data_IF_025373271079
#
_entry.id   IF_025373271079
#
_cell.length_a   1.000
_cell.length_b   1.000
_cell.length_c   1.000
_cell.angle_alpha   90.00
_cell.angle_beta   90.00
_cell.angle_gamma   90.00
#
_symmetry.space_group_name_H-M   'P 1'
#
loop_
_entity.id
_entity.type
_entity.pdbx_description
1 polymer ?
#
# COMPACT_ATOMS: atom_id res chain seq x y z
N UNK A 1 9.42 -3.36 -1.50
CA UNK A 1 9.50 -4.90 -1.92
C UNK A 1 10.51 -6.04 -1.60
N UNK A 2 9.95 -7.21 -0.84
CA UNK A 2 10.71 -8.10 -1.07
C UNK A 2 11.24 -8.31 -2.63
N UNK A 3 12.60 -8.63 -2.19
CA UNK A 3 13.35 -9.25 -3.92
C UNK A 3 13.61 -10.92 -3.93
N UNK A 4 12.96 -11.38 -4.59
CA UNK A 4 12.41 -12.56 -5.16
C UNK A 4 13.55 -13.67 -5.28
N UNK A 5 13.81 -14.77 -4.85
CA UNK A 5 14.59 -15.20 -5.39
C UNK A 5 14.84 -15.68 -7.05
N UNK A 6 15.87 -15.83 -7.38
CA UNK A 6 16.18 -16.42 -8.71
C UNK A 6 16.77 -17.50 -9.14
N UNK A 7 16.93 -18.40 -7.86
CA UNK A 7 17.83 -19.31 -7.98
C UNK A 7 17.04 -20.43 -9.21
N UNK A 8 17.34 -21.39 -9.73
CA UNK A 8 16.81 -22.28 -10.47
C UNK A 8 15.26 -21.75 -10.79
N UNK A 9 14.93 -20.49 -11.40
CA UNK A 9 13.85 -19.86 -12.00
C UNK A 9 13.35 -20.17 -12.92
N UNK A 10 12.20 -20.49 -13.43
CA UNK A 10 11.68 -21.13 -14.25
C UNK A 10 11.44 -20.23 -15.71
N UNK A 11 12.11 -18.95 -15.23
CA UNK A 11 11.93 -18.15 -16.57
C UNK A 11 10.18 -16.97 -16.90
N UNK A 12 9.67 -17.32 -15.76
CA UNK A 12 7.47 -16.82 -15.46
C UNK A 12 7.94 -16.58 -13.97
N UNK A 13 7.88 -17.04 -13.34
CA UNK A 13 7.60 -16.75 -11.81
C UNK A 13 8.68 -16.41 -10.85
N UNK A 14 8.77 -14.85 -10.05
CA UNK A 14 9.82 -14.84 -9.17
C UNK A 14 9.14 -15.52 -7.92
N UNK A 15 9.93 -16.38 -7.35
CA UNK A 15 9.51 -16.56 -5.81
C UNK A 15 10.43 -15.60 -5.09
N UNK A 16 8.98 -15.31 -4.02
CA UNK A 16 9.17 -14.16 -3.15
C UNK A 16 10.11 -14.90 -2.24
N UNK A 17 11.26 -13.73 -1.33
CA UNK A 17 12.22 -14.97 -0.61
C UNK A 17 11.41 -14.15 0.86
N UNK A 18 10.56 -15.09 1.65
CA UNK A 18 9.65 -14.33 2.89
C UNK A 18 10.44 -14.40 3.78
N UNK A 19 11.63 -15.28 4.15
CA UNK A 19 12.42 -15.66 5.56
C UNK A 19 12.96 -14.33 6.00
N UNK A 20 13.50 -13.55 4.86
CA UNK A 20 14.82 -12.53 4.94
C UNK A 20 14.23 -10.81 4.23
N UNK A 21 13.63 -11.30 3.28
CA UNK A 21 13.01 -10.02 2.13
C UNK A 21 11.77 -9.66 1.89
N UNK A 22 10.51 -10.62 2.71
CA UNK A 22 9.62 -10.71 2.51
C UNK A 22 8.43 -10.18 3.74
N UNK A 23 9.38 -9.06 4.71
CA UNK A 23 8.33 -8.88 5.56
C UNK A 23 7.69 -7.12 4.81
N UNK A 24 6.60 -7.44 5.65
CA UNK A 24 5.76 -6.06 5.42
C UNK A 24 5.09 -5.96 6.96
N UNK A 25 5.75 -5.18 7.70
CA UNK A 25 5.26 -4.66 9.16
C UNK A 25 4.18 -3.90 8.70
N UNK A 26 2.97 -3.96 8.31
CA UNK A 26 1.87 -3.55 8.33
C UNK A 26 1.07 -4.62 8.13
N UNK A 27 1.56 -6.06 8.45
CA UNK A 27 1.03 -7.39 8.04
C UNK A 27 1.35 -8.01 9.97
N UNK A 28 2.22 -7.40 10.52
CA UNK A 28 2.69 -7.76 11.59
C UNK A 28 2.45 -7.26 13.01
N UNK A 29 1.08 -6.85 13.14
CA UNK A 29 -0.03 -6.08 13.85
C UNK A 29 -0.86 -7.69 14.75
N UNK A 30 -0.92 -7.48 15.92
CA UNK A 30 -1.80 -8.50 16.67
C UNK A 30 -3.12 -8.64 15.71
N UNK A 31 -4.09 -7.61 15.74
CA UNK A 31 -5.38 -8.04 14.89
C UNK A 31 -5.19 -8.84 13.51
N UNK A 32 -6.10 -9.79 13.91
CA UNK A 32 -6.36 -10.84 12.45
C UNK A 32 -5.21 -11.12 11.99
N UNK A 33 -3.99 -11.01 12.89
CA UNK A 33 -3.03 -11.63 11.67
C UNK A 33 -2.70 -13.32 11.78
N UNK A 34 -1.99 -13.48 10.53
CA UNK A 34 -2.71 -14.71 9.76
C UNK A 34 -0.95 -14.90 9.57
N UNK A 35 -0.13 -16.76 9.81
CA UNK A 35 0.76 -17.11 9.48
C UNK A 35 1.13 -16.96 7.79
N UNK A 36 2.23 -16.44 7.67
CA UNK A 36 2.83 -16.34 6.33
C UNK A 36 2.47 -16.96 5.04
N UNK A 37 2.27 -18.32 5.42
CA UNK A 37 1.41 -19.00 4.32
C UNK A 37 0.33 -18.17 3.96
N UNK A 38 -0.67 -18.26 4.79
CA UNK A 38 -1.48 -17.16 4.20
C UNK A 38 -1.83 -15.77 4.14
N UNK A 39 -0.61 -15.23 4.96
CA UNK A 39 -0.67 -13.78 4.46
C UNK A 39 0.92 -13.24 4.34
N UNK A 40 1.53 -12.83 3.24
CA UNK A 40 2.88 -12.60 2.97
C UNK A 40 3.40 -11.41 3.63
N UNK A 41 4.49 -11.66 3.95
CA UNK A 41 5.10 -10.52 4.93
C UNK A 41 4.42 -10.71 6.30
N UNK A 42 3.64 -11.12 6.94
CA UNK A 42 3.27 -11.46 8.30
C UNK A 42 4.37 -11.58 9.48
N UNK A 43 5.27 -12.20 8.98
CA UNK A 43 6.46 -12.88 9.91
C UNK A 43 5.82 -13.80 10.75
N UNK A 44 6.91 -13.93 11.44
CA UNK A 44 7.08 -15.75 11.86
C UNK A 44 5.82 -15.63 13.56
N UNK A 45 5.57 -14.30 13.88
CA UNK A 45 4.56 -13.85 14.81
C UNK A 45 3.99 -12.71 15.05
N UNK A 46 2.95 -12.26 15.15
CA UNK A 46 2.22 -10.77 15.47
C UNK A 46 3.47 -10.00 16.76
N UNK A 47 3.86 -8.97 16.04
CA UNK A 47 4.82 -8.30 16.76
C UNK A 47 6.02 -8.81 16.49
N UNK A 48 6.57 -9.46 15.94
CA UNK A 48 7.69 -10.10 16.04
C UNK A 48 8.90 -9.01 15.48
N UNK A 49 8.46 -8.35 14.70
CA UNK A 49 8.93 -7.05 14.23
C UNK A 49 9.47 -5.85 15.41
N UNK A 50 10.84 -5.55 15.85
CA UNK A 50 11.01 -4.47 16.65
C UNK A 50 10.15 -3.39 16.72
N UNK A 51 10.26 -3.07 15.29
CA UNK A 51 9.54 -1.13 14.77
C UNK A 51 8.19 -1.71 15.20
N UNK A 52 7.78 -2.58 14.67
CA UNK A 52 5.92 -2.79 15.04
C UNK A 52 5.97 -2.66 16.45
N UNK A 53 6.65 -3.85 17.55
CA UNK A 53 6.38 -3.93 18.97
C UNK A 53 6.66 -2.77 19.57
N UNK A 54 7.57 -1.96 19.26
CA UNK A 54 8.24 -0.49 19.80
C UNK A 54 6.94 0.31 19.33
N UNK A 55 5.96 -0.08 18.57
CA UNK A 55 4.76 1.26 18.16
C UNK A 55 3.57 0.87 19.17
N UNK A 56 3.36 -0.84 19.60
CA UNK A 56 2.66 -1.20 19.89
C UNK A 56 2.60 -1.18 21.49
N UNK A 57 3.55 -1.28 21.80
CA UNK A 57 4.20 -0.75 23.08
C UNK A 57 3.94 0.68 23.95
N UNK A 58 4.45 1.43 22.76
CA UNK A 58 4.18 3.06 22.78
C UNK A 58 2.73 2.97 22.87
N UNK A 59 1.61 2.81 21.93
CA UNK A 59 0.26 2.62 22.13
C UNK A 59 -0.52 2.59 23.06
N UNK A 60 0.09 1.17 23.60
CA UNK A 60 -0.50 0.18 24.82
C UNK A 60 -0.19 1.20 25.97
N UNK A 61 0.95 2.12 26.31
CA UNK A 61 1.14 2.60 27.16
C UNK A 61 1.01 4.50 27.32
N UNK A 62 0.05 4.28 26.02
CA UNK A 62 -0.68 5.93 26.01
C UNK A 62 -2.34 5.78 26.30
N UNK A 63 -3.18 5.23 26.70
CA UNK A 63 -4.28 4.94 26.29
C UNK A 63 -5.39 6.07 26.10
N UNK A 64 -4.79 7.50 26.24
CA UNK A 64 -5.65 8.60 25.57
C UNK A 64 -5.10 8.87 24.11
N UNK A 65 -4.78 7.94 23.36
CA UNK A 65 -4.74 7.55 22.04
C UNK A 65 -6.05 7.45 21.67
N UNK A 66 -7.00 8.36 20.95
CA UNK A 66 -7.73 8.07 20.19
C UNK A 66 -8.45 7.87 19.36
N UNK A 67 -7.43 8.61 18.16
CA UNK A 67 -7.52 8.22 17.22
C UNK A 67 -6.08 8.48 16.72
N UNK A 68 -6.09 8.05 15.02
CA UNK A 68 -4.57 8.52 14.39
C UNK A 68 -4.69 7.90 13.14
N UNK A 69 -3.39 8.61 12.45
CA UNK A 69 -3.32 8.49 10.94
C UNK A 69 -2.06 7.55 10.88
N UNK A 70 -1.70 6.39 9.73
CA UNK A 70 -0.72 6.25 9.13
C UNK A 70 -0.82 6.39 7.92
N UNK A 71 0.34 6.90 7.24
CA UNK A 71 0.72 7.51 5.69
C UNK A 71 1.44 6.60 5.26
N UNK A 72 1.22 5.72 4.32
CA UNK A 72 1.31 4.98 3.08
C UNK A 72 1.45 5.64 2.25
N UNK A 73 1.76 4.90 1.04
CA UNK A 73 2.08 5.46 -0.24
C UNK A 73 1.68 3.52 -1.33
N UNK A 74 1.19 3.95 -2.39
CA UNK A 74 0.71 4.68 -2.96
C UNK A 74 -0.99 4.26 -3.38
N UNK A 75 -1.56 5.29 -3.91
CA UNK A 75 -2.83 5.87 -4.62
C UNK A 75 -4.01 6.37 -4.08
N UNK A 76 -3.31 7.54 -3.54
CA UNK A 76 -4.18 8.74 -3.24
C UNK A 76 -5.63 8.50 -3.01
N UNK A 77 -5.69 8.14 -1.44
CA UNK A 77 -6.90 7.55 -0.88
C UNK A 77 -6.75 7.80 0.59
N UNK A 78 -7.71 7.85 1.38
CA UNK A 78 -8.23 7.75 2.29
C UNK A 78 -8.78 6.55 2.99
N UNK A 79 -7.97 5.76 3.49
CA UNK A 79 -9.06 4.42 3.80
C UNK A 79 -9.20 4.01 5.13
N UNK A 80 -10.28 3.88 5.09
CA UNK A 80 -11.11 3.27 6.83
C UNK A 80 -11.20 1.84 6.84
N UNK A 81 -10.81 1.26 7.85
CA UNK A 81 -11.62 -0.26 8.29
C UNK A 81 -12.64 -0.65 7.99
N UNK A 82 -12.59 -1.84 7.84
CA UNK A 82 -12.17 -2.84 8.17
C UNK A 82 -11.11 -3.69 7.06
N UNK A 83 -9.82 -4.50 7.26
CA UNK A 83 -9.40 -5.09 6.10
C UNK A 83 -9.65 -6.17 5.90
N UNK A 84 -10.51 -6.94 6.94
CA UNK A 84 -10.44 -8.18 6.93
C UNK A 84 -12.24 -8.81 7.06
N UNK A 85 -12.79 -7.90 7.24
CA UNK A 85 -14.69 -8.15 6.71
C UNK A 85 -15.59 -6.58 6.35
N UNK A 86 -16.32 -6.82 6.38
CA UNK A 86 -17.06 -5.05 5.81
C UNK A 86 -17.32 -4.42 7.02
N UNK A 87 -16.89 -3.37 7.08
CA UNK A 87 -17.34 -2.06 7.69
C UNK A 87 -18.48 -2.15 7.97
N UNK A 88 -20.01 -2.71 7.50
CA UNK A 88 -21.36 -2.25 7.87
C UNK A 88 -21.15 -3.44 9.30
N UNK A 89 -20.54 -4.26 9.61
CA UNK A 89 -20.57 -4.81 10.77
C UNK A 89 -19.93 -4.22 12.09
N UNK A 90 -19.21 -2.94 11.76
CA UNK A 90 -18.66 -1.92 12.97
C UNK A 90 -20.33 -1.45 13.72
N UNK A 91 -20.01 -0.92 14.63
CA UNK A 91 -21.22 0.06 15.73
C UNK A 91 -21.45 1.09 14.63
N UNK A 92 -22.67 1.32 14.89
CA UNK A 92 -23.43 2.28 13.71
C UNK A 92 -22.62 3.36 14.35
N UNK A 93 -22.65 3.96 14.96
CA UNK A 93 -21.90 5.42 15.82
C UNK A 93 -20.24 5.50 15.17
N UNK A 94 -19.66 4.22 15.36
CA UNK A 94 -18.36 4.41 14.85
C UNK A 94 -18.56 4.31 13.10
N UNK A 95 -18.93 3.69 12.66
CA UNK A 95 -18.75 3.71 11.42
C UNK A 95 -19.48 5.43 10.89
N UNK A 96 -20.39 6.30 11.67
CA UNK A 96 -20.44 7.40 11.21
C UNK A 96 -19.56 8.55 11.65
N UNK A 97 -18.68 7.97 12.36
CA UNK A 97 -17.58 8.65 12.69
C UNK A 97 -16.54 9.03 11.56
N UNK A 98 -16.57 7.65 11.37
CA UNK A 98 -15.15 7.66 10.02
C UNK A 98 -15.61 8.04 8.78
N UNK A 99 -17.56 8.09 8.59
CA UNK A 99 -17.38 8.31 7.21
C UNK A 99 -17.31 10.14 7.50
N UNK A 100 -18.07 10.78 8.50
CA UNK A 100 -17.38 11.84 9.00
C UNK A 100 -16.73 12.74 8.77
N UNK A 101 -15.45 12.35 9.20
CA UNK A 101 -14.05 12.42 9.23
C UNK A 101 -13.48 12.23 8.03
N UNK A 102 -13.27 11.02 7.41
CA UNK A 102 -13.10 10.46 6.31
C UNK A 102 -13.76 11.73 4.99
N UNK A 103 -15.10 12.07 5.36
CA UNK A 103 -15.29 13.26 4.45
C UNK A 103 -14.47 14.92 4.07
N UNK A 104 -13.98 14.88 5.26
CA UNK A 104 -13.40 15.82 6.25
C UNK A 104 -11.59 16.21 5.13
N UNK A 105 -11.42 15.42 5.34
CA UNK A 105 -10.00 14.44 5.27
C UNK A 105 -10.12 14.47 3.44
N UNK A 106 -11.54 14.60 2.75
CA UNK A 106 -11.37 14.29 1.19
C UNK A 106 -11.27 15.99 0.98
N UNK A 107 -12.53 16.45 1.74
CA UNK A 107 -12.36 18.01 1.50
C UNK A 107 -11.03 18.88 1.39
N UNK A 108 -10.42 18.32 2.67
CA UNK A 108 -8.81 19.27 2.83
C UNK A 108 -7.97 18.50 1.54
N UNK A 109 -8.27 17.30 1.65
CA UNK A 109 -6.64 16.45 0.70
C UNK A 109 -7.22 16.31 -1.19
N UNK A 110 -8.57 16.39 -1.13
CA UNK A 110 -8.81 16.21 -2.84
C UNK A 110 -8.64 13.88 -2.87
N UNK A 111 -8.33 13.94 -2.28
CA UNK A 111 -8.32 12.36 -2.02
C UNK A 111 -9.61 11.51 -1.31
N UNK A 112 -9.97 10.90 -2.53
CA UNK A 112 -11.58 9.88 -1.85
C UNK A 112 -11.52 9.10 -0.78
N UNK A 113 -12.01 9.17 -0.32
CA UNK A 113 -12.68 8.40 1.12
C UNK A 113 -13.08 7.61 1.18
N UNK A 114 -12.70 6.06 1.27
CA UNK A 114 -13.22 4.88 0.99
C UNK A 114 -12.76 3.68 2.21
N UNK A 115 -13.96 2.91 1.73
CA UNK A 115 -13.77 1.59 2.76
C UNK A 115 -12.65 0.48 1.97
N UNK A 116 -11.70 -0.30 2.93
CA UNK A 116 -10.46 -0.80 2.87
C UNK A 116 -11.74 -2.27 2.33
N UNK A 117 -12.91 -2.97 2.72
CA UNK A 117 -13.42 -3.83 2.31
C UNK A 117 -14.39 -3.56 1.39
N UNK A 118 -14.73 -2.55 0.87
CA UNK A 118 -16.32 -2.82 -0.34
C UNK A 118 -14.97 -1.75 -1.29
N UNK A 119 -14.23 -1.10 -0.94
CA UNK A 119 -14.16 0.16 -2.61
C UNK A 119 -12.33 -0.36 -2.92
N UNK A 120 -11.43 -0.92 -2.14
CA UNK A 120 -10.18 -1.13 -2.45
C UNK A 120 -9.86 -2.42 -2.52
N UNK A 121 -10.49 -3.66 -2.00
CA UNK A 121 -10.93 -4.71 -2.34
C UNK A 121 -9.73 -5.53 -2.64
N UNK A 122 -8.62 -6.02 -1.48
CA UNK A 122 -7.59 -7.17 -1.43
C UNK A 122 -8.38 -8.39 -1.56
N UNK A 123 -9.60 -8.56 -0.91
CA UNK A 123 -10.16 -10.26 -0.42
C UNK A 123 -11.16 -9.78 -2.53
N UNK A 124 -11.43 -11.12 -2.49
CA UNK A 124 -11.26 -12.45 -1.84
C UNK A 124 -9.93 -13.00 -1.85
N UNK A 125 -9.00 -12.57 -2.33
CA UNK A 125 -7.66 -13.45 -2.54
C UNK A 125 -6.52 -13.21 -1.53
N UNK A 126 -6.99 -11.71 -1.19
CA UNK A 126 -5.84 -11.59 0.48
C UNK A 126 -7.19 -10.93 1.61
N UNK A 127 -7.35 -11.38 2.51
CA UNK A 127 -7.42 -10.99 3.88
C UNK A 127 -6.89 -9.97 5.03
N UNK A 128 -6.74 -8.75 5.02
CA UNK A 128 -5.19 -8.06 5.34
C UNK A 128 -5.77 -7.33 6.64
N UNK A 129 -5.38 -7.93 7.68
CA UNK A 129 -5.80 -7.16 8.92
C UNK A 129 -4.27 -6.70 9.40
N UNK A 130 -4.52 -5.14 9.78
CA UNK A 130 -3.32 -4.43 9.15
C UNK A 130 -3.09 -2.92 11.15
N UNK A 131 -2.23 -1.59 10.98
CA UNK A 131 -2.67 -0.94 12.04
C UNK A 131 -3.79 -0.76 12.11
N UNK A 132 -4.42 -0.38 11.77
CA UNK A 132 -5.89 0.56 11.39
C UNK A 132 -7.00 -0.64 11.76
N UNK A 133 -6.78 -1.87 12.02
CA UNK A 133 -7.67 -3.04 11.94
C UNK A 133 -7.41 -3.27 13.94
N UNK A 134 -6.20 -3.29 14.20
CA UNK A 134 -5.38 -3.41 15.60
C UNK A 134 -5.80 -2.04 16.28
N UNK A 135 -5.77 -1.05 15.89
CA UNK A 135 -6.05 0.09 16.52
C UNK A 135 -7.81 0.23 17.12
N UNK A 136 -8.40 -0.11 15.96
CA UNK A 136 -9.66 -0.19 16.09
C UNK A 136 -10.26 -0.96 17.28
N UNK A 137 -10.26 -2.72 16.20
CA UNK A 137 -10.58 -3.67 17.50
C UNK A 137 -10.03 -3.98 19.13
N UNK A 138 -8.95 -3.73 18.98
CA UNK A 138 -8.06 -3.38 20.43
C UNK A 138 -8.26 -2.40 21.44
N UNK A 139 -7.99 -1.64 20.37
CA UNK A 139 -7.98 -0.26 21.38
C UNK A 139 -9.21 0.91 21.20
N UNK A 140 -10.25 0.56 19.99
CA UNK A 140 -10.84 1.52 20.10
C UNK A 140 -11.00 2.80 19.55
N UNK A 141 -9.37 2.78 18.84
CA UNK A 141 -8.97 4.06 18.60
C UNK A 141 -9.43 4.17 17.00
N UNK A 142 -10.09 5.67 16.98
CA UNK A 142 -10.17 5.48 15.09
C UNK A 142 -9.43 5.39 14.23
N UNK A 143 -8.72 5.25 13.59
CA UNK A 143 -7.69 5.16 12.76
C UNK A 143 -8.01 4.84 11.48
N UNK A 144 -7.29 5.61 10.28
CA UNK A 144 -7.03 6.43 9.24
C UNK A 144 -5.88 5.73 8.59
N UNK A 145 -5.72 4.78 7.47
CA UNK A 145 -4.46 4.72 6.52
C UNK A 145 -4.80 5.77 5.30
N UNK A 146 -3.80 6.36 5.24
CA UNK A 146 -3.45 7.52 3.78
C UNK A 146 -2.51 7.31 2.73
N UNK A 147 -2.99 6.52 1.90
CA UNK A 147 -2.24 6.52 0.85
C UNK A 147 -1.75 7.25 -0.14
N UNK A 148 -0.95 8.03 0.15
CA UNK A 148 0.03 9.33 -0.33
C UNK A 148 0.01 9.38 -1.98
N UNK A 149 0.08 10.22 -2.79
CA UNK A 149 0.48 10.17 -3.77
C UNK A 149 -0.31 9.32 -4.71
N UNK A 150 -0.38 9.56 -6.06
CA UNK A 150 -1.08 9.06 -7.04
C UNK A 150 -0.68 8.99 -8.52
N UNK A 151 0.64 8.21 -9.41
CA UNK A 151 0.52 8.56 -10.64
C UNK A 151 -0.44 8.21 -11.80
N UNK A 152 -1.51 7.33 -11.20
CA UNK A 152 -3.20 7.60 -12.21
C UNK A 152 -3.32 9.18 -11.92
N UNK A 153 -3.65 9.52 -10.94
CA UNK A 153 -4.15 11.09 -10.89
C UNK A 153 -3.34 11.78 -11.53
N UNK A 154 -1.78 11.59 -11.53
CA UNK A 154 -1.12 12.68 -12.01
C UNK A 154 -1.23 12.35 -13.82
N UNK A 155 -1.40 11.53 -14.02
CA UNK A 155 -1.57 11.20 -15.18
C UNK A 155 -2.94 11.50 -16.32
N UNK A 156 -3.65 11.68 -15.33
CA UNK A 156 -5.31 11.79 -15.71
C UNK A 156 -5.87 10.89 -15.97
N UNK A 157 -5.31 9.69 -15.24
CA UNK A 157 -6.29 8.11 -14.95
C UNK A 157 -7.14 8.06 -13.88
N UNK A 158 -8.74 7.91 -14.90
CA UNK A 158 -9.78 8.12 -14.11
C UNK A 158 -10.34 6.82 -13.70
N UNK A 159 -11.93 6.83 -12.81
CA UNK A 159 -12.82 5.52 -12.96
C UNK A 159 -12.48 4.32 -12.62
N UNK A 160 -10.98 4.40 -12.57
CA UNK A 160 -10.05 2.98 -12.05
C UNK A 160 -10.76 2.31 -10.84
N UNK A 161 -10.74 0.65 -10.79
CA UNK A 161 -10.74 0.24 -9.01
C UNK A 161 -9.53 0.15 -8.81
N UNK A 162 -9.17 0.27 -7.83
CA UNK A 162 -7.60 0.48 -7.01
C UNK A 162 -6.70 -0.76 -7.52
N UNK A 163 -7.02 -2.14 -6.62
CA UNK A 163 -6.19 -3.26 -6.73
C UNK A 163 -6.39 -3.92 -7.85
N UNK A 164 -7.48 -3.86 -8.49
CA UNK A 164 -7.58 -4.71 -9.70
C UNK A 164 -6.83 -3.81 -10.76
N UNK A 165 -7.14 -2.31 -10.79
CA UNK A 165 -5.97 -1.50 -12.27
C UNK A 165 -4.61 -2.30 -12.04
N UNK A 166 -3.94 -2.38 -10.85
CA UNK A 166 -2.58 -2.75 -10.30
C UNK A 166 -2.22 -4.29 -11.02
N UNK A 167 -3.28 -5.05 -10.83
CA UNK A 167 -3.68 -6.57 -11.55
C UNK A 167 -3.41 -6.35 -13.10
N UNK A 168 -4.24 -5.73 -13.97
CA UNK A 168 -4.81 -5.60 -15.43
C UNK A 168 -5.16 -4.00 -15.14
N UNK A 169 -4.96 -4.03 -16.79
CA UNK A 169 -5.39 -1.97 -17.05
C UNK A 169 -5.09 -2.15 -18.49
N UNK A 170 -5.87 -0.86 -19.05
CA UNK A 170 -5.93 -1.05 -20.06
C UNK A 170 -4.31 -0.48 -21.04
N UNK A 171 -3.46 -0.63 -21.99
CA UNK A 171 -2.90 -0.14 -22.46
C UNK A 171 -2.42 1.00 -22.70
N UNK A 172 -3.75 2.23 -22.79
CA UNK A 172 -3.74 3.13 -23.05
C UNK A 172 -3.41 4.20 -21.62
N UNK A 173 -3.58 3.21 -20.42
CA UNK A 173 -3.21 4.03 -19.41
C UNK A 173 -1.76 4.06 -19.21
N UNK A 174 -1.01 3.07 -19.48
CA UNK A 174 0.26 2.87 -19.62
C UNK A 174 1.04 4.48 -20.76
N UNK A 175 0.19 4.06 -22.31
CA UNK A 175 0.85 5.63 -22.67
C UNK A 175 0.51 6.89 -22.19
N UNK A 176 -0.77 6.97 -21.10
CA UNK A 176 -0.88 8.32 -20.29
C UNK A 176 0.31 8.65 -19.31
N UNK A 177 0.68 7.38 -18.39
CA UNK A 177 1.52 7.35 -17.62
C UNK A 177 3.34 7.86 -18.42
N UNK A 178 3.43 7.12 -19.66
CA UNK A 178 4.31 7.58 -20.44
C UNK A 178 4.46 9.24 -21.09
N UNK A 179 3.09 9.99 -21.45
CA UNK A 179 3.19 11.09 -21.65
C UNK A 179 3.37 11.96 -20.96
N UNK A 180 2.49 11.91 -19.27
CA UNK A 180 2.81 12.24 -17.95
C UNK A 180 4.68 12.06 -17.76
N UNK A 181 4.99 11.66 -17.63
CA UNK A 181 6.69 11.13 -17.33
C UNK A 181 7.08 12.24 -18.54
N UNK A 182 7.14 11.97 -19.97
CA UNK A 182 8.01 13.05 -20.54
C UNK A 182 7.47 14.60 -20.65
N UNK A 183 6.00 15.12 -20.51
CA UNK A 183 5.61 15.96 -20.09
C UNK A 183 5.95 16.76 -18.81
N UNK A 184 5.74 16.22 -17.99
CA UNK A 184 5.56 17.01 -16.33
C UNK A 184 6.84 16.55 -16.08
N UNK A 185 7.90 15.21 -16.13
CA UNK A 185 8.82 15.12 -15.31
C UNK A 185 10.08 14.37 -16.00
N UNK A 186 9.83 15.49 -17.30
CA UNK A 186 11.30 15.40 -18.37
C UNK A 186 11.82 14.00 -18.61
N UNK A 187 10.96 12.95 -18.53
CA UNK A 187 11.03 11.32 -19.19
C UNK A 187 11.47 11.13 -17.94
N UNK A 188 12.04 11.36 -16.60
CA UNK A 188 12.52 11.17 -15.68
C UNK A 188 11.82 9.85 -15.11
N UNK A 189 10.39 9.65 -15.01
CA UNK A 189 9.69 8.73 -14.09
C UNK A 189 9.96 7.19 -14.80
N UNK A 190 10.63 7.28 -16.23
CA UNK A 190 10.40 6.14 -16.83
C UNK A 190 12.54 5.84 -17.40
N UNK A 191 13.48 4.74 -17.22
CA UNK A 191 14.28 4.44 -17.26
C UNK A 191 14.44 3.84 -18.13
N UNK A 192 15.31 4.09 -19.73
CA UNK A 192 15.52 3.25 -20.75
C UNK A 192 16.49 1.83 -20.47
N UNK A 193 15.42 0.27 -20.80
CA UNK A 193 16.37 -0.59 -21.20
C UNK A 193 17.85 -0.52 -21.31
N UNK A 194 18.59 -0.86 -20.39
CA UNK A 194 20.01 -0.97 -20.97
C UNK A 194 20.74 -3.00 -20.65
N UNK A 195 21.83 -2.67 -21.09
CA UNK A 195 22.35 -4.27 -20.76
C UNK A 195 22.79 -3.98 -19.82
N UNK A 196 22.96 -5.35 -18.32
CA UNK A 196 22.88 -5.57 -17.55
C UNK A 196 23.39 -6.92 -16.89
N UNK A 197 24.61 -7.03 -16.12
CA UNK A 197 24.76 -8.46 -16.11
C UNK A 197 24.47 -8.81 -14.40
N UNK A 198 23.35 -9.29 -14.38
CA UNK A 198 22.92 -9.93 -13.17
C UNK A 198 23.68 -11.36 -12.38
N UNK A 199 23.82 -11.12 -11.28
CA UNK A 199 24.32 -11.90 -10.52
C UNK A 199 24.07 -13.45 -10.95
N UNK A 200 22.80 -13.40 -10.77
CA UNK A 200 22.18 -15.04 -10.83
C UNK A 200 21.77 -15.29 -12.18
N UNK A 201 21.25 -14.62 -12.72
CA UNK A 201 20.85 -14.60 -14.52
C UNK A 201 21.96 -14.40 -15.88
N UNK A 202 22.64 -13.85 -15.55
CA UNK A 202 24.13 -13.35 -16.66
C UNK A 202 23.30 -12.19 -17.35
N UNK A 203 23.60 -12.31 -18.73
CA UNK A 203 23.09 -10.93 -19.45
C UNK A 203 22.01 -10.59 -19.96
N UNK A 204 21.02 -9.90 -19.20
CA UNK A 204 19.77 -9.11 -19.03
C UNK A 204 19.65 -8.00 -19.33
N UNK A 205 18.65 -7.33 -19.78
CA UNK A 205 17.91 -5.74 -20.22
C UNK A 205 17.63 -5.30 -18.79
N UNK A 206 17.90 -4.27 -17.77
CA UNK A 206 17.23 -3.54 -16.90
C UNK A 206 16.53 -2.11 -17.03
N UNK A 207 15.64 -1.90 -16.95
CA UNK A 207 14.92 -0.73 -17.20
C UNK A 207 13.29 -0.77 -16.43
N UNK A 208 12.68 0.59 -17.02
CA UNK A 208 11.03 0.38 -16.86
C UNK A 208 10.44 1.47 -15.74
N UNK A 209 9.65 1.71 -15.01
CA UNK A 209 9.65 2.85 -14.31
C UNK A 209 9.79 2.69 -13.06
N UNK A 210 10.44 3.95 -12.76
CA UNK A 210 11.40 4.31 -11.51
C UNK A 210 10.39 4.53 -10.15
N UNK A 211 10.25 3.24 -9.62
CA UNK A 211 9.23 2.63 -8.74
C UNK A 211 9.38 3.65 -7.21
N UNK A 212 10.41 4.08 -6.73
CA UNK A 212 10.63 5.19 -6.14
C UNK A 212 10.17 6.70 -6.34
N UNK A 213 10.81 7.15 -7.47
CA UNK A 213 9.92 8.53 -7.97
C UNK A 213 8.63 8.52 -8.93
N UNK A 214 8.46 7.54 -8.91
CA UNK A 214 7.18 7.28 -9.83
C UNK A 214 6.28 6.85 -9.24
N UNK A 215 6.12 5.54 -8.55
CA UNK A 215 4.96 5.52 -8.64
C UNK A 215 4.40 5.74 -6.66
N UNK A 216 5.79 5.44 -5.51
CA UNK A 216 5.79 5.76 -4.62
C UNK A 216 5.74 7.18 -3.78
N UNK A 217 6.25 8.25 -4.61
CA UNK A 217 6.80 9.08 -4.39
C UNK A 217 6.82 10.27 -5.58
N UNK A 218 6.16 11.39 -5.20
CA UNK A 218 5.82 12.19 -6.59
C UNK A 218 7.72 12.91 -6.86
N UNK A 219 7.67 13.16 -8.19
CA UNK A 219 8.83 13.67 -8.38
C UNK A 219 9.25 14.76 -7.56
N UNK A 220 10.50 14.85 -7.79
CA UNK A 220 11.39 16.25 -6.71
C UNK A 220 10.56 17.33 -7.12
N UNK A 221 10.28 17.94 -8.03
CA UNK A 221 9.38 19.05 -8.35
C UNK A 221 8.39 19.20 -7.85
N UNK A 222 7.49 18.34 -7.86
CA UNK A 222 6.21 18.34 -6.80
C UNK A 222 5.85 18.33 -5.72
N UNK A 223 7.22 17.78 -4.50
CA UNK A 223 7.38 17.84 -3.32
C UNK A 223 6.86 18.95 -2.79
N UNK A 224 7.13 20.41 -3.37
CA UNK A 224 7.47 21.25 -2.83
C UNK A 224 5.62 21.96 -2.93
N UNK A 225 4.80 21.83 -3.60
CA UNK A 225 3.42 22.02 -3.89
C UNK A 225 2.51 21.30 -2.93
#
# INVERSE_FOLDING_TARGET
>A
MPEGTLKNWDGLTVKVNKDVEGLDLNRNFPAFWRQEFEQVGAGPYPTSEPEVRAMVDFVVAHPNIGAGISYHTHSGVILRPMGTHSDDDMIPEDLWSYKRFSAMGEKLTGYPAISIWHDFKYHPKEVIGGTQDWLYEHLGALFWVVEIWSPNQAADIKDYKWIDWFREHPVEDDLKLLKWSDEQCGGQAHVDWQPFTHPQLGAVEIGGWDRMNYWRNPPPHLRER
#
